data_IF_060548640693
#
_entry.id   IF_060548640693
#
_cell.length_a   1.000
_cell.length_b   1.000
_cell.length_c   1.000
_cell.angle_alpha   90.00
_cell.angle_beta   90.00
_cell.angle_gamma   90.00
#
_symmetry.space_group_name_H-M   'P 1'
#
loop_
_entity.id
_entity.type
_entity.pdbx_description
1 polymer ?
#
# COMPACT_ATOMS: atom_id res chain seq x y z
N UNK A 1 -5.93 13.20 18.64
CA UNK A 1 -5.01 13.75 17.44
C UNK A 1 -4.51 13.26 15.93
N UNK A 2 -5.84 13.45 14.80
CA UNK A 2 -5.94 12.76 13.82
C UNK A 2 -4.32 13.23 12.74
N UNK A 3 -3.61 11.83 12.84
CA UNK A 3 -2.53 12.14 11.99
C UNK A 3 -2.70 12.08 10.65
N UNK A 4 -2.20 13.01 10.34
CA UNK A 4 -2.78 13.76 8.73
C UNK A 4 -1.48 12.40 7.70
N UNK A 5 -2.00 12.07 7.27
CA UNK A 5 -1.24 10.68 6.02
C UNK A 5 -0.67 11.73 5.28
N UNK A 6 0.96 11.66 5.18
CA UNK A 6 1.19 12.01 4.25
C UNK A 6 1.00 11.93 2.92
N UNK A 7 1.24 13.04 1.82
CA UNK A 7 0.41 13.27 0.45
C UNK A 7 1.02 11.73 -0.14
N UNK A 8 2.49 11.32 0.03
CA UNK A 8 2.99 10.14 -1.29
C UNK A 8 2.01 9.17 -0.49
N UNK A 9 1.56 9.03 0.74
CA UNK A 9 0.60 7.79 1.25
C UNK A 9 -0.08 7.68 0.61
N UNK A 10 -1.21 8.97 0.67
CA UNK A 10 -2.53 8.97 -0.05
C UNK A 10 -2.33 8.60 -1.51
N UNK A 11 -1.37 9.12 -2.53
CA UNK A 11 -1.34 8.85 -3.90
C UNK A 11 -0.80 7.35 -4.28
N UNK A 12 -0.27 7.02 -3.26
CA UNK A 12 0.61 5.27 -3.26
C UNK A 12 -1.19 4.40 -3.19
N UNK A 13 -1.77 4.54 -1.68
CA UNK A 13 -3.17 3.90 -1.40
C UNK A 13 -3.96 3.88 -2.33
N UNK A 14 -4.02 5.21 -3.15
CA UNK A 14 -5.38 5.70 -4.03
C UNK A 14 -5.38 4.64 -5.34
N UNK A 15 -3.72 4.13 -5.58
CA UNK A 15 -3.22 3.47 -6.68
C UNK A 15 -3.52 1.74 -6.70
N UNK A 16 -3.00 1.75 -5.22
CA UNK A 16 -2.89 0.04 -4.98
C UNK A 16 -4.73 0.19 -4.50
N UNK A 17 -5.62 0.85 -4.44
CA UNK A 17 -7.03 0.45 -4.43
C UNK A 17 -7.91 0.48 -5.31
N UNK A 18 -7.44 1.53 -6.56
CA UNK A 18 -7.59 1.35 -7.64
C UNK A 18 -7.21 0.02 -8.66
N UNK A 19 -6.29 -0.77 -8.40
CA UNK A 19 -5.61 -1.92 -9.27
C UNK A 19 -5.87 -3.07 -8.05
N UNK A 20 -7.03 -2.99 -6.92
CA UNK A 20 -7.25 -3.79 -6.36
C UNK A 20 -8.57 -4.60 -6.62
N UNK A 21 -8.79 -6.02 -6.56
CA UNK A 21 -10.10 -6.68 -6.40
C UNK A 21 -10.88 -6.70 -5.33
N UNK A 22 -11.84 -5.42 -5.25
CA UNK A 22 -12.85 -5.75 -3.94
C UNK A 22 -11.73 -5.50 -2.75
N UNK A 23 -10.94 -4.61 -3.01
CA UNK A 23 -9.93 -4.04 -1.90
C UNK A 23 -8.54 -5.04 -1.63
N UNK A 24 -8.53 -6.04 -2.30
CA UNK A 24 -7.44 -7.41 -2.37
C UNK A 24 -6.54 -6.96 -3.63
N UNK A 25 -5.33 -6.92 -2.92
CA UNK A 25 -4.10 -6.88 -4.04
C UNK A 25 -2.88 -7.88 -3.45
N UNK A 26 -2.56 -8.56 -4.43
CA UNK A 26 -1.05 -9.30 -4.40
C UNK A 26 -0.23 -8.41 -3.84
N UNK A 27 0.62 -9.06 -2.88
CA UNK A 27 2.10 -8.42 -2.76
C UNK A 27 2.87 -7.67 -4.03
N UNK A 28 3.08 -9.12 -4.51
CA UNK A 28 3.87 -8.96 -5.99
C UNK A 28 3.43 -7.85 -6.36
N UNK A 29 2.41 -7.54 -6.76
CA UNK A 29 1.55 -6.14 -7.31
C UNK A 29 1.96 -5.09 -7.03
N UNK A 30 1.55 -5.00 -5.58
CA UNK A 30 2.28 -4.21 -4.71
C UNK A 30 3.39 -3.80 -4.89
N UNK A 31 4.84 -4.78 -4.66
CA UNK A 31 6.07 -4.40 -5.17
C UNK A 31 6.06 -3.65 -6.60
N UNK A 32 5.63 -4.30 -7.13
CA UNK A 32 5.33 -3.57 -9.06
C UNK A 32 5.51 -2.27 -8.97
N UNK A 33 4.37 -1.97 -8.21
CA UNK A 33 3.47 -0.81 -8.37
C UNK A 33 4.30 0.10 -7.96
N UNK A 34 4.71 -0.05 -6.42
CA UNK A 34 6.08 0.63 -5.50
C UNK A 34 6.91 0.96 -6.56
N UNK A 35 7.89 0.07 -7.16
CA UNK A 35 8.84 -0.09 -7.80
C UNK A 35 8.81 0.64 -8.85
N UNK A 36 7.76 -0.06 -10.35
CA UNK A 36 8.02 0.90 -11.18
C UNK A 36 7.26 2.12 -11.43
N UNK A 37 5.65 2.13 -10.83
CA UNK A 37 4.82 3.73 -11.02
C UNK A 37 5.43 4.73 -9.80
N UNK A 38 6.00 4.59 -8.33
CA UNK A 38 6.60 5.19 -7.49
C UNK A 38 8.38 5.60 -8.04
N UNK A 39 8.80 4.31 -8.74
CA UNK A 39 10.37 4.53 -8.77
C UNK A 39 10.68 4.43 -7.22
N UNK A 40 10.55 3.41 -6.26
CA UNK A 40 11.05 3.27 -5.04
C UNK A 40 11.93 1.90 -5.12
N UNK A 41 12.87 2.48 -4.60
CA UNK A 41 14.43 1.05 -4.98
C UNK A 41 13.68 0.24 -3.45
N UNK A 42 14.43 -1.40 -4.03
CA UNK A 42 13.92 -2.25 -3.32
C UNK A 42 14.06 -2.10 -1.74
N UNK A 43 15.28 -1.52 -1.61
CA UNK A 43 15.51 -1.25 0.17
C UNK A 43 14.31 -0.31 0.57
N UNK A 44 13.70 0.76 -0.31
CA UNK A 44 12.39 1.36 0.42
C UNK A 44 11.35 0.76 0.20
N UNK A 45 11.03 -0.16 -0.58
CA UNK A 45 9.56 -1.19 -0.90
C UNK A 45 9.15 -1.59 0.37
N UNK A 46 10.10 -2.78 0.96
CA UNK A 46 9.79 -3.08 2.47
C UNK A 46 9.60 -2.72 3.47
N UNK A 47 10.25 -1.35 3.88
CA UNK A 47 9.97 -0.05 4.45
C UNK A 47 8.55 0.44 4.93
N UNK A 48 8.27 0.67 3.25
CA UNK A 48 6.64 1.18 2.70
C UNK A 48 5.77 0.50 3.14
N UNK A 49 6.15 -0.91 2.90
CA UNK A 49 5.07 -1.53 2.90
C UNK A 49 4.47 -2.19 4.77
N UNK A 50 5.99 -1.78 5.72
CA UNK A 50 5.73 -2.30 7.06
C UNK A 50 5.54 -0.78 7.63
N UNK A 51 5.66 0.15 6.88
CA UNK A 51 5.08 1.35 7.12
C UNK A 51 3.48 1.50 7.33
N UNK A 52 3.01 1.50 5.88
CA UNK A 52 1.43 0.76 5.90
C UNK A 52 1.04 -0.03 6.99
N UNK A 53 1.59 -1.03 7.08
CA UNK A 53 0.87 -2.23 7.91
C UNK A 53 1.14 -1.59 9.48
N UNK A 54 1.77 -0.45 9.99
CA UNK A 54 2.07 -0.73 11.01
C UNK A 54 1.22 0.50 11.31
N UNK A 55 0.62 1.37 10.07
CA UNK A 55 -0.27 2.69 10.35
C UNK A 55 -1.92 1.95 10.30
N UNK A 56 -1.84 0.63 9.79
CA UNK A 56 -3.07 -0.05 9.63
C UNK A 56 -4.07 0.47 8.30
N UNK A 57 -3.11 0.56 7.28
CA UNK A 57 -3.61 1.50 6.02
C UNK A 57 -3.99 0.07 4.91
N UNK A 58 -3.00 -1.37 5.50
CA UNK A 58 -3.29 -2.01 4.64
C UNK A 58 -3.12 -3.30 5.68
N UNK A 59 -3.74 -4.42 5.38
CA UNK A 59 -3.57 -5.68 6.19
C UNK A 59 -3.26 -6.66 5.38
N UNK A 60 -1.87 -7.58 6.05
CA UNK A 60 -1.89 -8.94 5.00
C UNK A 60 -2.69 -10.00 5.50
N UNK A 61 -3.08 -10.79 4.84
CA UNK A 61 -3.80 -11.67 4.59
C UNK A 61 -3.25 -13.16 4.14
N UNK A 62 -3.97 -14.51 4.24
CA UNK A 62 -3.12 -15.74 4.23
C UNK A 62 -2.46 -15.54 2.26
N UNK A 63 -1.23 -16.00 2.41
CA UNK A 63 -0.96 -16.27 0.86
C UNK A 63 -0.47 -15.27 -0.34
N UNK A 64 -0.13 -14.13 0.30
CA UNK A 64 0.59 -12.87 -0.03
C UNK A 64 -0.61 -11.87 -0.63
N UNK A 65 -1.80 -11.65 -0.13
CA UNK A 65 -2.84 -10.82 -0.39
C UNK A 65 -2.75 -10.10 0.64
N UNK A 66 -3.06 -9.25 0.11
CA UNK A 66 -2.76 -7.52 0.71
C UNK A 66 -4.50 -6.77 0.93
N UNK A 67 -5.00 -6.82 1.75
CA UNK A 67 -6.26 -5.93 1.92
C UNK A 67 -5.63 -4.64 2.04
N UNK A 68 -6.74 -3.76 1.39
CA UNK A 68 -6.22 -1.90 1.47
C UNK A 68 -7.28 -1.62 2.67
N UNK A 69 -6.87 -1.06 3.51
CA UNK A 69 -7.91 -0.46 4.82
C UNK A 69 -8.18 1.09 4.49
N UNK A 70 -7.20 1.67 3.53
CA UNK A 70 -7.65 3.05 3.14
C UNK A 70 -8.89 3.38 2.77
N UNK A 71 -9.91 4.22 3.14
CA UNK A 71 -11.22 4.69 2.38
C UNK A 71 -10.85 5.83 1.88
N UNK A 72 -10.84 6.36 0.64
CA UNK A 72 -10.87 7.38 -0.24
C UNK A 72 -12.00 8.35 0.69
N UNK A 73 -11.66 9.43 1.11
CA UNK A 73 -12.80 10.26 1.25
C UNK A 73 -12.92 11.22 0.20
#
# INVERSE_FOLDING_TARGET
MERKLPIPYKVILDKLQKDSWKGEISIKEVRLILNFKFRMGRENLQSIINEMDRMKLIKFKKQGVVKILWKVK
#
